data_IF_194687721081
#
_entry.id   IF_194687721081
#
_cell.length_a   1.000
_cell.length_b   1.000
_cell.length_c   1.000
_cell.angle_alpha   90.00
_cell.angle_beta   90.00
_cell.angle_gamma   90.00
#
_symmetry.space_group_name_H-M   'P 1'
#
loop_
_entity.id
_entity.type
_entity.pdbx_description
1 polymer ?
#
# COMPACT_ATOMS: atom_id res chain seq x y z
N UNK A 1 -12.78 16.24 -7.87
CA UNK A 1 -11.84 15.68 -9.05
C UNK A 1 -11.55 14.42 -8.66
N UNK A 2 -11.51 13.48 -9.60
CA UNK A 2 -10.95 12.35 -9.76
C UNK A 2 -9.67 12.18 -9.68
N UNK A 3 -8.66 11.80 -9.28
CA UNK A 3 -7.35 11.48 -9.40
C UNK A 3 -6.65 11.18 -10.13
N UNK A 4 -7.09 9.94 -10.66
CA UNK A 4 -6.90 9.02 -11.48
C UNK A 4 -6.99 9.35 -13.21
N UNK A 5 -8.07 11.13 -13.15
CA UNK A 5 -7.95 11.33 -14.32
C UNK A 5 -6.99 11.79 -15.65
N UNK A 6 -7.00 11.86 -16.68
CA UNK A 6 -6.24 12.44 -17.58
C UNK A 6 -6.06 14.10 -16.73
N UNK A 7 -7.09 15.01 -16.39
CA UNK A 7 -6.61 16.41 -15.99
C UNK A 7 -5.55 16.48 -15.02
N UNK A 8 -5.02 15.39 -14.37
CA UNK A 8 -3.76 15.37 -13.79
C UNK A 8 -2.38 14.34 -14.36
N UNK A 9 -2.66 14.19 -15.72
CA UNK A 9 -1.70 13.78 -16.25
C UNK A 9 -0.29 15.52 -15.98
N UNK A 10 0.70 14.42 -15.85
CA UNK A 10 1.86 14.94 -15.98
C UNK A 10 2.35 15.54 -14.88
N UNK A 11 1.21 15.94 -13.71
CA UNK A 11 2.12 15.66 -12.65
C UNK A 11 2.81 14.67 -11.78
N UNK A 12 3.99 15.09 -12.04
CA UNK A 12 5.50 13.82 -11.23
C UNK A 12 6.22 14.59 -10.22
N UNK A 13 6.83 13.96 -10.11
CA UNK A 13 7.81 13.93 -9.10
C UNK A 13 7.38 15.26 -7.70
N UNK A 14 6.09 15.45 -7.56
CA UNK A 14 5.73 15.84 -6.68
C UNK A 14 6.33 16.15 -4.71
N UNK A 15 5.78 14.75 -4.42
CA UNK A 15 5.90 14.71 -3.18
C UNK A 15 7.36 14.10 -2.64
N UNK A 16 7.61 14.34 -1.40
CA UNK A 16 8.50 13.22 -0.55
C UNK A 16 8.18 11.84 0.13
N UNK A 17 6.86 11.84 0.64
CA UNK A 17 6.14 11.13 1.27
C UNK A 17 4.65 11.64 0.86
N UNK A 18 4.36 10.07 0.73
CA UNK A 18 3.00 9.66 0.36
C UNK A 18 2.15 8.61 1.20
N UNK A 19 1.03 8.97 2.52
CA UNK A 19 0.68 7.95 3.10
C UNK A 19 -0.58 7.85 2.57
N UNK A 20 -1.11 6.61 1.94
CA UNK A 20 -2.24 6.71 1.07
C UNK A 20 -2.99 5.20 1.78
N UNK A 21 -4.77 5.31 2.09
CA UNK A 21 -5.20 4.62 2.17
C UNK A 21 -6.74 4.83 1.29
N UNK A 22 -6.23 4.25 -0.26
CA UNK A 22 -7.19 4.30 -1.51
C UNK A 22 -8.01 3.62 -1.41
N UNK A 23 -9.02 3.65 -2.25
CA UNK A 23 -10.12 2.63 -2.47
C UNK A 23 -9.70 1.04 -2.67
N UNK A 24 -10.46 0.33 -1.88
CA UNK A 24 -9.81 -1.32 -2.35
C UNK A 24 -10.58 -1.80 -3.39
N UNK A 25 -11.75 -1.30 -4.05
CA UNK A 25 -12.51 -1.91 -5.04
C UNK A 25 -12.77 -1.14 -5.96
N UNK A 26 -13.01 -1.29 -7.03
CA UNK A 26 -13.82 -0.32 -8.04
C UNK A 26 -13.05 -0.68 -9.52
N UNK A 27 -13.61 -0.20 -10.96
CA UNK A 27 -13.06 -0.28 -11.90
C UNK A 27 -13.33 1.51 -12.49
N UNK A 28 -12.19 1.98 -13.45
CA UNK A 28 -12.17 3.12 -13.64
C UNK A 28 -12.33 2.47 -15.75
N UNK A 29 -13.46 3.36 -15.93
CA UNK A 29 -13.52 3.22 -17.81
C UNK A 29 -11.87 3.70 -18.26
N UNK A 30 -11.32 2.93 -19.02
CA UNK A 30 -10.08 3.08 -19.81
C UNK A 30 -10.05 4.37 -20.14
N UNK A 31 -10.63 4.81 -20.69
CA UNK A 31 -10.84 6.24 -21.79
C UNK A 31 -10.63 7.27 -20.78
N UNK A 32 -11.40 7.38 -19.72
CA UNK A 32 -10.95 8.37 -18.74
C UNK A 32 -9.98 8.43 -17.85
N UNK A 33 -9.02 6.91 -17.87
CA UNK A 33 -8.25 7.25 -17.20
C UNK A 33 -6.82 7.68 -17.61
N UNK A 34 -5.87 8.46 -16.93
CA UNK A 34 -4.69 9.06 -17.38
C UNK A 34 -3.98 7.94 -18.22
N UNK A 35 -3.35 8.90 -19.41
CA UNK A 35 -2.32 7.70 -20.55
C UNK A 35 -1.28 7.25 -19.34
N UNK A 36 -0.06 8.64 -18.71
CA UNK A 36 0.81 8.32 -18.26
C UNK A 36 0.40 6.95 -17.60
N UNK A 37 -0.25 7.06 -16.46
CA UNK A 37 -0.77 6.00 -15.66
C UNK A 37 -0.63 4.36 -16.23
N UNK A 38 -1.19 4.24 -17.51
CA UNK A 38 -1.62 3.25 -18.14
C UNK A 38 0.14 2.96 -19.04
N UNK A 39 1.05 3.87 -18.72
CA UNK A 39 2.14 3.49 -19.45
C UNK A 39 2.89 2.52 -18.38
N UNK A 40 2.54 2.71 -16.85
CA UNK A 40 3.29 2.28 -15.39
C UNK A 40 2.33 1.23 -15.49
N UNK A 41 1.05 0.81 -15.82
CA UNK A 41 0.31 -0.62 -15.63
C UNK A 41 -0.36 -0.33 -16.53
N UNK A 42 -1.14 -1.00 -17.05
CA UNK A 42 -2.22 -1.58 -17.96
C UNK A 42 -3.34 -2.56 -17.19
N UNK A 43 -4.01 -1.46 -16.40
CA UNK A 43 -5.44 -2.03 -15.84
C UNK A 43 -6.33 -1.07 -16.01
N UNK A 44 -7.77 -1.64 -15.74
CA UNK A 44 -9.06 -0.77 -14.66
C UNK A 44 -9.02 -0.76 -13.81
N UNK A 45 -8.26 -1.90 -13.25
CA UNK A 45 -8.32 -1.83 -11.28
C UNK A 45 -7.53 -0.39 -10.50
N UNK A 46 -8.97 -0.18 -9.71
CA UNK A 46 -8.43 1.20 -8.97
C UNK A 46 -7.30 0.78 -8.14
N UNK A 47 -7.15 -0.27 -7.59
CA UNK A 47 -5.91 -0.48 -6.62
C UNK A 47 -4.50 -0.23 -7.45
N UNK A 48 -4.80 -0.58 -8.68
CA UNK A 48 -3.37 -0.58 -8.94
C UNK A 48 -3.09 0.49 -9.58
N UNK A 49 -4.14 0.93 -10.08
CA UNK A 49 -3.76 2.75 -10.49
C UNK A 49 -3.72 3.71 -9.68
N UNK A 50 -3.69 3.73 -7.96
CA UNK A 50 -3.47 4.40 -7.36
C UNK A 50 -2.06 4.05 -6.75
N UNK A 51 -1.24 2.81 -7.20
CA UNK A 51 0.18 2.64 -6.71
C UNK A 51 0.17 3.20 -8.27
N UNK A 52 0.38 3.03 -9.43
CA UNK A 52 0.57 3.50 -10.29
C UNK A 52 0.81 5.26 -9.95
N UNK A 53 -0.07 5.85 -10.08
CA UNK A 53 -0.23 7.18 -9.57
C UNK A 53 1.31 7.40 -8.01
N UNK A 54 1.01 7.02 -7.42
CA UNK A 54 2.12 7.28 -6.40
C UNK A 54 3.61 6.78 -7.25
N UNK A 55 3.56 6.23 -7.44
CA UNK A 55 5.01 6.01 -8.73
C UNK A 55 5.58 7.32 -9.17
N UNK A 56 4.27 7.64 -9.83
CA UNK A 56 4.38 8.77 -10.67
C UNK A 56 4.77 10.18 -9.83
N UNK A 57 3.93 10.62 -8.68
CA UNK A 57 4.20 11.51 -7.88
C UNK A 57 5.24 11.67 -6.80
N UNK A 58 5.51 10.53 -6.37
CA UNK A 58 6.71 10.50 -5.52
C UNK A 58 8.38 11.44 -6.52
N UNK A 59 8.68 11.70 -5.82
CA UNK A 59 10.16 12.21 -5.99
C UNK A 59 10.95 11.33 -5.40
N UNK A 60 11.85 11.37 -6.91
CA UNK A 60 13.19 10.11 -6.38
C UNK A 60 13.55 9.92 -5.26
N UNK A 61 13.71 9.37 -4.49
CA UNK A 61 14.33 8.98 -2.72
C UNK A 61 13.22 9.32 -1.86
N UNK A 62 12.01 9.67 -2.48
CA UNK A 62 10.22 9.57 -1.79
C UNK A 62 9.81 8.16 -1.38
N UNK A 63 8.96 8.15 -0.46
CA UNK A 63 8.81 7.05 0.04
C UNK A 63 6.94 7.24 0.68
N UNK A 64 6.67 5.72 0.10
CA UNK A 64 5.24 5.54 0.81
C UNK A 64 5.34 4.72 1.47
N UNK A 65 3.73 4.78 2.03
CA UNK A 65 3.00 4.07 3.09
C UNK A 65 1.53 3.88 2.26
N UNK A 66 1.47 2.53 2.01
CA UNK A 66 -0.48 2.48 0.94
C UNK A 66 -0.92 1.45 1.40
N UNK A 67 -2.11 1.34 2.29
CA UNK A 67 -3.01 0.58 2.46
C UNK A 67 -3.38 -0.20 0.95
N UNK A 68 -3.54 -1.84 1.09
CA UNK A 68 -3.98 -2.46 -0.06
C UNK A 68 -4.66 -3.75 0.08
N UNK A 69 -5.82 -4.02 -0.69
CA UNK A 69 -5.99 -5.48 -0.43
C UNK A 69 -5.28 -6.50 -0.58
N UNK A 70 -5.39 -7.64 -0.11
CA UNK A 70 -4.53 -8.91 -0.53
C UNK A 70 -4.38 -9.31 -1.76
N UNK A 71 -5.52 -8.97 -2.55
CA UNK A 71 -5.63 -8.94 -4.41
C UNK A 71 -4.30 -8.49 -5.09
N UNK A 72 -3.56 -7.32 -4.38
CA UNK A 72 -2.15 -6.20 -4.96
C UNK A 72 -1.05 -7.98 -4.48
N UNK A 73 -1.14 -8.30 -3.74
CA UNK A 73 -0.27 -9.40 -3.26
C UNK A 73 -0.38 -10.63 -4.16
N UNK A 74 -1.49 -11.01 -3.79
CA UNK A 74 -1.66 -12.36 -4.46
C UNK A 74 -2.31 -12.70 -6.02
N UNK A 75 -2.85 -11.05 -6.68
CA UNK A 75 -3.40 -11.67 -7.65
C UNK A 75 -2.13 -12.17 -8.62
N UNK A 76 -2.80 -13.02 -9.79
CA UNK A 76 -2.42 -13.67 -10.60
C UNK A 76 -2.45 -13.09 -12.48
N UNK A 77 -3.26 -12.02 -12.23
CA UNK A 77 -3.28 -11.14 -13.47
C UNK A 77 -2.06 -10.51 -13.77
N UNK A 78 -1.34 -10.62 -15.19
CA UNK A 78 -0.74 -9.53 -16.03
C UNK A 78 0.00 -8.25 -15.27
N UNK A 79 -1.60 -7.76 -14.95
CA UNK A 79 -0.84 -6.36 -14.28
C UNK A 79 -0.41 -6.66 -12.49
N UNK A 80 -0.76 -7.25 -11.98
CA UNK A 80 -0.67 -7.60 -10.52
C UNK A 80 0.89 -7.73 -10.61
N UNK A 81 0.88 -8.88 -11.30
CA UNK A 81 2.48 -9.29 -11.58
C UNK A 81 3.38 -8.29 -11.84
N UNK A 82 3.39 -7.07 -13.03
CA UNK A 82 3.80 -6.38 -13.36
C UNK A 82 4.23 -5.30 -12.39
N UNK A 83 3.30 -4.73 -11.09
CA UNK A 83 3.46 -3.89 -10.47
C UNK A 83 3.97 -4.35 -9.47
N UNK A 84 3.99 -5.66 -9.22
CA UNK A 84 4.90 -6.40 -8.07
C UNK A 84 6.61 -6.13 -8.51
N UNK A 85 6.56 -6.51 -10.04
CA UNK A 85 7.67 -6.40 -10.75
C UNK A 85 8.69 -5.21 -10.43
N UNK A 86 7.39 -4.07 -10.85
CA UNK A 86 8.10 -2.94 -10.48
C UNK A 86 8.39 -2.35 -9.69
N UNK A 87 7.51 -2.60 -8.50
CA UNK A 87 7.91 -2.29 -6.74
C UNK A 87 9.35 -2.86 -5.96
N UNK A 88 9.46 -4.31 -6.77
CA UNK A 88 10.88 -4.90 -6.65
C UNK A 88 11.72 -4.55 -7.14
N UNK A 89 11.93 -4.75 -8.56
CA UNK A 89 12.88 -4.44 -9.42
C UNK A 89 12.97 -3.33 -9.93
N UNK A 90 12.64 -2.43 -9.78
CA UNK A 90 12.74 -1.12 -10.67
C UNK A 90 12.99 -0.19 -9.52
N UNK A 91 12.12 -0.22 -8.71
CA UNK A 91 12.04 0.46 -6.78
C UNK A 91 12.84 -0.32 -5.56
N UNK A 92 12.54 -0.27 -4.71
CA UNK A 92 12.76 -0.31 -3.42
C UNK A 92 11.74 -0.88 -2.67
N UNK A 93 11.12 -1.98 -2.25
CA UNK A 93 10.11 -2.92 -2.00
C UNK A 93 10.80 -2.72 -0.51
N UNK A 94 10.18 -1.94 0.55
CA UNK A 94 10.97 -1.86 2.51
C UNK A 94 10.26 -2.55 2.89
N UNK A 95 9.07 -2.93 2.74
CA UNK A 95 8.43 -3.93 4.07
C UNK A 95 7.06 -4.02 3.76
N UNK A 96 6.40 -5.08 4.08
CA UNK A 96 4.78 -5.48 3.93
C UNK A 96 4.38 -5.91 5.31
N UNK A 97 3.48 -5.22 6.13
CA UNK A 97 2.39 -5.30 7.06
C UNK A 97 1.51 -6.08 6.66
N UNK A 98 0.90 -7.42 7.06
CA UNK A 98 0.00 -8.11 6.52
C UNK A 98 -1.16 -7.33 7.81
N UNK A 99 -2.84 -7.25 7.54
CA UNK A 99 -3.56 -6.86 8.37
C UNK A 99 -4.86 -7.73 8.65
N UNK A 100 -4.83 -8.36 9.58
CA UNK A 100 -6.25 -9.60 9.36
C UNK A 100 -7.75 -8.88 9.15
N UNK A 101 -8.26 -9.85 8.41
CA UNK A 101 -9.78 -9.48 8.20
C UNK A 101 -10.35 -8.93 9.41
N UNK A 102 -11.08 -7.60 8.42
CA UNK A 102 -11.81 -7.00 9.65
C UNK A 102 -11.13 -5.63 10.10
N UNK A 103 -10.15 -5.53 9.96
CA UNK A 103 -9.56 -4.30 10.78
C UNK A 103 -10.54 -2.74 9.70
N UNK A 104 -10.78 -3.34 8.89
CA UNK A 104 -11.92 -1.80 7.84
C UNK A 104 -13.35 -2.18 8.14
N UNK A 105 -13.81 -3.10 8.94
CA UNK A 105 -15.17 -2.88 9.17
C UNK A 105 -15.46 -2.06 9.80
N UNK A 106 -17.01 -1.18 9.28
CA UNK A 106 -17.58 -2.05 8.82
C UNK A 106 -17.63 -1.59 7.09
N UNK A 107 -16.71 -1.19 6.60
CA UNK A 107 -16.36 -0.92 5.05
C UNK A 107 -15.73 -1.37 4.53
N UNK A 108 -14.92 -2.46 5.02
CA UNK A 108 -14.65 -3.70 3.98
C UNK A 108 -13.90 -5.04 5.34
N UNK A 109 -14.13 -5.83 4.75
CA UNK A 109 -14.49 -7.27 5.51
C UNK A 109 -12.75 -8.10 5.03
N UNK A 110 -12.49 -7.54 4.10
CA UNK A 110 -11.27 -7.99 3.38
C UNK A 110 -10.26 -7.96 4.09
N UNK A 111 -9.13 -9.00 4.04
CA UNK A 111 -7.79 -9.30 4.22
C UNK A 111 -7.07 -8.13 3.32
N UNK A 112 -6.06 -7.07 4.05
CA UNK A 112 -5.69 -5.72 3.63
C UNK A 112 -3.64 -5.96 4.22
N UNK A 113 -2.77 -5.11 3.53
CA UNK A 113 -1.89 -5.16 4.15
C UNK A 113 -1.00 -3.59 3.91
N UNK A 114 -0.39 -3.24 4.71
CA UNK A 114 0.62 -2.05 4.49
C UNK A 114 1.65 -2.47 3.45
N UNK A 115 1.61 -1.44 2.54
CA UNK A 115 3.12 -2.07 1.71
C UNK A 115 3.83 -0.32 1.96
N UNK A 116 5.36 -0.70 2.20
CA UNK A 116 5.92 0.35 2.65
C UNK A 116 7.34 0.44 1.04
N UNK A 117 7.63 1.81 0.45
CA UNK A 117 8.04 1.33 -0.41
C UNK A 117 9.03 2.89 -0.91
N UNK A 118 9.94 2.96 -1.32
CA UNK A 118 11.19 3.94 -1.94
C UNK A 118 11.16 3.97 -3.31
N UNK A 119 10.89 5.20 -3.93
CA UNK A 119 11.40 5.50 -5.51
C UNK A 119 12.51 5.63 -5.71
N UNK A 120 13.14 4.40 -6.00
CA UNK A 120 14.87 4.94 -6.80
C UNK A 120 14.76 4.85 -7.85
N UNK A 121 13.60 4.36 -9.25
CA UNK A 121 14.58 4.06 -10.36
C UNK A 121 15.69 3.24 -10.52
N UNK A 122 16.62 2.71 -9.90
CA UNK A 122 17.40 1.69 -9.82
C UNK A 122 17.36 0.59 -9.16
N UNK A 123 16.30 0.41 -8.89
CA UNK A 123 16.26 -0.69 -7.45
C UNK A 123 16.65 -0.72 -5.96
N UNK A 124 17.51 -1.67 -5.85
CA UNK A 124 17.53 -1.77 -4.73
C UNK A 124 17.09 -2.83 -3.61
N UNK A 125 15.88 -3.50 -3.93
CA UNK A 125 15.69 -4.62 -3.03
C UNK A 125 16.22 -5.54 -3.11
N UNK A 126 16.90 -5.50 -1.63
CA UNK A 126 18.01 -6.76 -0.96
C UNK A 126 16.92 -7.70 -0.13
N UNK A 127 16.20 -7.15 0.45
CA UNK A 127 15.32 -7.71 1.56
C UNK A 127 14.21 -6.85 1.45
N UNK A 128 13.16 -7.81 1.71
CA UNK A 128 11.76 -6.98 2.41
C UNK A 128 11.30 -7.69 4.09
N UNK A 129 11.21 -6.74 4.49
CA UNK A 129 10.41 -7.14 5.85
C UNK A 129 9.07 -7.16 5.96
N UNK A 130 8.81 -8.46 6.76
CA UNK A 130 7.47 -8.94 7.09
C UNK A 130 6.85 -9.04 7.75
N UNK A 131 6.12 -8.41 8.45
CA UNK A 131 5.11 -8.43 9.99
C UNK A 131 3.90 -8.99 9.44
N UNK A 132 3.44 -9.93 10.47
CA UNK A 132 1.94 -10.63 10.15
C UNK A 132 1.04 -9.90 11.69
N UNK A 133 0.45 -9.05 11.38
CA UNK A 133 -0.34 -8.50 12.27
C UNK A 133 -1.64 -9.27 12.82
N UNK A 134 -1.99 -9.92 14.01
CA UNK A 134 -3.18 -10.55 14.28
C UNK A 134 -4.25 -9.91 14.90
N UNK A 135 -3.95 -8.32 15.57
CA UNK A 135 -4.55 -7.71 16.27
C UNK A 135 -4.36 -6.35 15.98
N UNK A 136 -5.33 -5.61 16.01
CA UNK A 136 -5.27 -3.80 16.05
C UNK A 136 -5.90 -3.51 17.44
N UNK A 137 -6.20 -3.99 18.52
CA UNK A 137 -6.77 -3.77 19.61
C UNK A 137 -8.05 -3.48 19.94
N UNK A 138 -8.70 -3.78 18.13
CA UNK A 138 -10.26 -4.12 17.88
C UNK A 138 -10.51 -5.64 17.83
N UNK A 139 -12.55 -5.58 17.89
CA UNK A 139 -12.67 -6.91 17.64
C UNK A 139 -13.37 -6.80 16.35
N UNK A 140 -12.84 -7.86 15.85
CA UNK A 140 -12.79 -7.96 14.03
C UNK A 140 -14.08 -8.47 13.67
N UNK A 141 -15.41 -7.89 14.24
CA UNK A 141 -16.35 -8.07 13.85
C UNK A 141 -16.73 -6.76 13.54
N UNK A 142 -18.42 -6.90 13.18
CA UNK A 142 -18.91 -5.68 12.45
C UNK A 142 -18.93 -4.78 14.01
N UNK A 143 -19.01 -4.51 14.65
CA UNK A 143 -18.73 -3.67 15.79
C UNK A 143 -17.50 -2.79 16.58
N UNK A 144 -16.34 -3.61 16.00
CA UNK A 144 -15.11 -3.30 16.13
C UNK A 144 -15.03 -2.42 17.57
N UNK A 145 -15.37 -3.39 18.55
CA UNK A 145 -14.92 -2.85 19.62
C UNK A 145 -13.91 -2.48 20.47
N UNK A 146 -13.68 -1.83 21.18
CA UNK A 146 -12.13 -1.77 21.93
C UNK A 146 -11.88 -3.24 22.72
N UNK A 147 -11.19 -4.23 22.55
CA UNK A 147 -10.19 -4.50 23.30
C UNK A 147 -9.12 -4.55 24.43
N UNK A 148 -8.53 -3.46 23.89
CA UNK A 148 -7.61 -2.78 24.88
C UNK A 148 -8.32 -1.33 25.92
N UNK A 149 -7.98 -0.85 26.86
CA UNK A 149 -8.01 0.78 27.25
C UNK A 149 -7.72 1.61 26.05
N UNK A 150 -8.30 2.82 26.30
CA UNK A 150 -8.24 3.87 24.93
C UNK A 150 -6.61 4.07 24.63
N UNK A 151 -6.22 4.00 25.73
CA UNK A 151 -4.91 4.95 25.77
C UNK A 151 -4.03 4.15 25.36
N UNK A 152 -4.08 2.67 25.07
CA UNK A 152 -2.82 1.60 23.94
C UNK A 152 -3.49 1.43 23.29
N UNK A 153 -5.04 1.67 22.59
CA UNK A 153 -5.56 1.46 21.52
C UNK A 153 -4.49 1.39 20.36
N UNK A 154 -4.36 1.24 19.15
CA UNK A 154 -2.98 1.46 18.13
C UNK A 154 -1.66 1.78 18.51
N UNK A 155 -1.54 1.45 20.15
CA UNK A 155 -0.18 1.56 20.36
C UNK A 155 0.53 0.13 20.72
N UNK A 156 0.00 -0.47 20.38
CA UNK A 156 0.08 -1.91 20.80
C UNK A 156 0.96 -2.71 19.70
N UNK A 157 0.38 -2.18 18.56
CA UNK A 157 0.81 -3.05 17.57
C UNK A 157 2.20 -2.33 16.75
N UNK A 158 2.00 -1.16 16.90
CA UNK A 158 3.46 0.07 16.83
C UNK A 158 4.34 -0.27 17.57
N UNK A 159 4.04 -0.53 19.01
CA UNK A 159 5.06 -0.98 19.67
C UNK A 159 5.68 -2.31 19.66
N UNK A 160 4.87 -3.05 19.05
CA UNK A 160 5.45 -4.63 18.84
C UNK A 160 6.21 -4.51 17.25
N UNK A 161 6.06 -3.74 16.68
CA UNK A 161 6.66 -3.77 14.89
C UNK A 161 8.40 -2.87 15.32
N UNK A 162 8.11 -2.03 16.30
CA UNK A 162 9.11 -1.01 16.69
C UNK A 162 10.46 -2.21 17.58
N UNK A 163 9.75 -2.99 18.45
CA UNK A 163 10.90 -4.25 19.28
C UNK A 163 11.29 -4.95 18.44
N UNK A 164 10.26 -5.41 17.51
CA UNK A 164 10.90 -6.27 15.99
C UNK A 164 12.02 -5.83 15.47
N UNK A 165 11.67 -4.58 14.78
CA UNK A 165 12.58 -3.48 14.12
C UNK A 165 14.26 -3.61 14.95
N UNK A 166 13.96 -3.35 16.04
CA UNK A 166 15.17 -3.13 17.02
C UNK A 166 15.98 -4.53 17.48
N UNK A 167 15.19 -5.38 17.25
CA UNK A 167 16.56 -6.86 16.98
C UNK A 167 16.91 -6.80 15.87
N UNK A 168 16.04 -6.86 14.46
CA UNK A 168 16.83 -7.07 13.38
C UNK A 168 18.20 -6.40 13.40
N UNK A 169 18.03 -4.66 14.31
CA UNK A 169 19.39 -4.30 13.75
C UNK A 169 21.01 -4.83 14.66
N UNK A 170 20.25 -5.75 15.34
CA UNK A 170 21.27 -6.44 15.61
C UNK A 170 22.04 -7.83 15.57
N UNK A 171 21.88 -7.82 14.53
CA UNK A 171 22.01 -8.71 13.93
C UNK A 171 22.95 -8.47 12.58
#
# INVERSE_FOLDING_TARGET
>A
KDSLSEEHAGDEEMYSLILANPPFAGSLDYENTAKDLQQIVKTKKTELLFLALFLRLLKTGGRAAVIVPDGVLFGSSKAHKELRRKLVEEQKLDAVISLPGGVFKPYAGVSTAILFFTKTNSGGTDHVWFYDMQADGYSLDDKRQPLLPEHQLGLQPARDILNQLSKEEHL
#
